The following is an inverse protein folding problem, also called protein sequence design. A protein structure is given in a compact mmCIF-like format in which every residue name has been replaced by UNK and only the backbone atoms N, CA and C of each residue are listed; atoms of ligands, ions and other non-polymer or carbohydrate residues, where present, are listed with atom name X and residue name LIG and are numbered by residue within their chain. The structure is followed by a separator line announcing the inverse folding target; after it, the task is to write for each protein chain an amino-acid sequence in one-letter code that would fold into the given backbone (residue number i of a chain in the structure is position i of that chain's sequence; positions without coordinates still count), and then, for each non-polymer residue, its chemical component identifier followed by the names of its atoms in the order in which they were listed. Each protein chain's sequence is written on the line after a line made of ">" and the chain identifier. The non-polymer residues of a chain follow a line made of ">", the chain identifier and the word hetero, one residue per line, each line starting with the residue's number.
data_IF_124763969598
#
_entry.id   IF_124763969598
#
_cell.length_a   1.000
_cell.length_b   1.000
_cell.length_c   1.000
_cell.angle_alpha   90.00
_cell.angle_beta   90.00
_cell.angle_gamma   90.00
#
_symmetry.space_group_name_H-M   'P 1'
#
loop_
_entity.id
_entity.type
_entity.pdbx_description
1 polymer ?
#
# COMPACT_ATOMS: atom_id res chain seq x y z
N UNK A 1 -16.34 -6.62 6.52
CA UNK A 1 -16.32 -5.77 5.40
C UNK A 1 -14.89 -5.35 5.14
N UNK A 2 -14.31 -6.59 5.92
CA UNK A 2 -12.44 -6.13 5.91
C UNK A 2 -12.10 -7.62 5.56
N UNK A 3 -12.53 -8.66 5.31
CA UNK A 3 -12.03 -9.97 5.03
C UNK A 3 -11.71 -10.18 3.85
N UNK A 4 -11.26 -8.75 2.72
CA UNK A 4 -10.71 -9.33 1.32
C UNK A 4 -8.96 -8.36 1.19
N UNK A 5 -8.51 -7.94 2.31
CA UNK A 5 -7.07 -8.01 2.36
C UNK A 5 -6.56 -9.77 2.97
N UNK A 6 -6.32 -10.04 1.78
CA UNK A 6 -5.63 -11.49 2.65
C UNK A 6 -4.52 -11.38 3.64
N UNK A 7 -4.74 -12.80 4.57
CA UNK A 7 -3.50 -12.50 5.78
C UNK A 7 -2.51 -11.74 5.59
N UNK A 8 -2.42 -11.28 6.78
CA UNK A 8 -1.32 -10.63 6.61
C UNK A 8 0.03 -11.41 6.39
N UNK A 9 0.61 -11.78 5.68
CA UNK A 9 1.57 -12.49 5.68
C UNK A 9 3.01 -12.32 6.61
N UNK A 10 3.63 -12.45 7.66
CA UNK A 10 4.67 -11.84 7.99
C UNK A 10 5.73 -12.62 7.48
N UNK A 11 6.87 -11.98 6.84
CA UNK A 11 8.06 -11.87 6.72
C UNK A 11 8.77 -10.35 6.03
N UNK A 12 9.61 -10.74 5.36
CA UNK A 12 10.28 -9.24 4.84
C UNK A 12 9.53 -9.31 3.75
N UNK A 13 9.36 -8.15 3.13
CA UNK A 13 8.63 -7.76 1.64
C UNK A 13 9.65 -7.63 0.88
N UNK A 14 9.44 -8.36 -0.09
CA UNK A 14 10.40 -8.84 -1.09
C UNK A 14 9.71 -7.94 -2.73
N UNK A 15 10.31 -8.14 -3.60
CA UNK A 15 9.95 -7.80 -5.56
C UNK A 15 8.71 -8.57 -5.90
N UNK A 16 8.55 -10.18 -5.43
CA UNK A 16 7.84 -11.02 -5.62
C UNK A 16 6.02 -10.93 -4.64
N UNK A 17 6.62 -10.58 -3.83
CA UNK A 17 5.37 -10.28 -2.61
C UNK A 17 4.67 -8.84 -3.43
N UNK A 18 5.29 -7.83 -3.57
CA UNK A 18 5.11 -6.30 -4.00
C UNK A 18 4.06 -6.92 -5.39
N UNK A 19 5.09 -7.57 -6.44
CA UNK A 19 4.24 -7.88 -7.88
C UNK A 19 2.93 -8.71 -7.42
N UNK A 20 2.45 -9.55 -6.43
CA UNK A 20 1.63 -10.19 -6.29
C UNK A 20 0.62 -8.58 -5.76
N UNK A 21 0.64 -8.38 -4.76
CA UNK A 21 -0.06 -7.43 -4.52
C UNK A 21 -0.44 -6.45 -5.36
N UNK A 22 0.44 -5.19 -6.41
CA UNK A 22 0.43 -4.51 -7.24
C UNK A 22 -0.87 -5.50 -8.38
N UNK A 23 -0.64 -6.59 -8.88
CA UNK A 23 -1.59 -7.52 -9.71
C UNK A 23 -3.16 -7.25 -9.13
N UNK A 24 -3.03 -8.22 -7.74
CA UNK A 24 -4.48 -8.17 -6.99
C UNK A 24 -5.18 -6.56 -6.97
N UNK A 25 -4.28 -5.52 -6.75
CA UNK A 25 -4.94 -4.19 -6.54
C UNK A 25 -4.92 -3.20 -7.79
N UNK A 26 -4.56 -4.28 -9.12
CA UNK A 26 -4.76 -3.25 -10.25
C UNK A 26 -5.89 -4.00 -10.48
N UNK A 27 -6.20 -5.82 -10.46
CA UNK A 27 -7.50 -6.35 -10.70
C UNK A 27 -8.68 -5.40 -10.09
N UNK A 28 -8.91 -4.94 -8.78
CA UNK A 28 -9.86 -4.02 -7.96
C UNK A 28 -9.97 -2.65 -8.10
N UNK A 29 -9.13 -2.17 -8.75
CA UNK A 29 -9.43 -0.53 -8.82
C UNK A 29 -9.48 -0.63 -10.67
N UNK A 30 -9.40 -1.89 -11.39
CA UNK A 30 -9.16 -1.41 -12.82
C UNK A 30 -10.24 -2.78 -13.42
N UNK A 31 -11.85 -2.96 -12.98
CA UNK A 31 -12.41 -3.93 -13.32
C UNK A 31 -12.02 -4.18 -14.86
N UNK A 32 -12.41 -5.16 -15.76
CA UNK A 32 -12.18 -5.78 -17.26
C UNK A 32 -13.34 -4.95 -17.89
N UNK A 33 -14.57 -4.62 -17.00
CA UNK A 33 -15.38 -3.89 -17.79
C UNK A 33 -15.24 -2.57 -18.18
N UNK A 34 -14.56 -1.72 -17.61
CA UNK A 34 -13.82 -0.14 -17.90
C UNK A 34 -12.94 -0.45 -18.78
N UNK A 35 -12.86 -1.07 -19.36
CA UNK A 35 -11.38 -1.07 -20.51
C UNK A 35 -12.17 -0.21 -21.60
N UNK A 36 -12.83 -0.22 -22.20
CA UNK A 36 -13.53 0.42 -23.26
C UNK A 36 -14.45 1.51 -23.00
N UNK A 37 -13.99 3.10 -22.87
CA UNK A 37 -14.35 3.81 -22.85
C UNK A 37 -13.72 5.61 -22.30
N UNK A 38 -14.00 6.79 -22.89
CA UNK A 38 -13.54 8.28 -23.03
C UNK A 38 -13.41 7.97 -21.84
N UNK A 39 -13.46 8.07 -20.55
CA UNK A 39 -13.13 8.39 -19.39
C UNK A 39 -12.68 7.35 -18.58
N UNK A 40 -11.65 6.66 -19.00
CA UNK A 40 -10.83 5.73 -18.15
C UNK A 40 -10.03 6.52 -16.77
N UNK A 41 -10.44 5.91 -16.09
CA UNK A 41 -9.96 6.57 -14.40
C UNK A 41 -8.64 5.75 -14.57
N UNK A 42 -7.41 6.74 -14.49
CA UNK A 42 -5.90 6.59 -14.04
C UNK A 42 -6.25 6.40 -12.33
N UNK A 43 -5.31 5.69 -12.24
CA UNK A 43 -4.55 5.83 -10.50
C UNK A 43 -2.97 6.52 -10.19
N UNK A 44 -2.87 7.04 -9.81
CA UNK A 44 -1.45 7.39 -9.00
C UNK A 44 -1.11 6.45 -7.90
N UNK A 45 0.32 5.64 -8.13
CA UNK A 45 0.38 5.15 -6.49
C UNK A 45 1.96 5.88 -6.52
N UNK A 46 1.69 6.41 -5.38
CA UNK A 46 2.98 7.30 -4.48
C UNK A 46 4.38 5.96 -3.85
N UNK A 47 5.13 6.02 -5.01
CA UNK A 47 6.38 5.17 -3.72
C UNK A 47 7.29 6.16 -3.53
N UNK A 48 7.94 5.12 -2.04
CA UNK A 48 9.28 5.94 -2.12
C UNK A 48 10.39 5.17 -2.56
N UNK A 49 11.33 5.61 -2.93
CA UNK A 49 12.80 5.36 -2.82
C UNK A 49 13.67 4.01 -2.46
N UNK A 50 12.87 3.06 -2.36
CA UNK A 50 13.24 1.74 -1.93
C UNK A 50 13.56 1.19 -3.11
N UNK A 51 14.81 0.43 -3.18
CA UNK A 51 15.43 -0.30 -4.07
C UNK A 51 14.90 -0.89 -4.91
N UNK A 52 14.02 -2.29 -4.33
CA UNK A 52 13.04 -2.98 -4.84
C UNK A 52 12.05 -2.29 -5.90
N UNK A 53 11.04 -0.97 -5.46
CA UNK A 53 10.38 -0.56 -6.15
C UNK A 53 10.80 -0.23 -7.56
N UNK A 54 11.92 0.13 -8.18
CA UNK A 54 13.07 0.32 -8.81
C UNK A 54 13.25 -0.74 -9.57
N UNK A 55 13.12 -1.98 -9.42
CA UNK A 55 13.31 -3.09 -9.48
C UNK A 55 12.56 -3.62 -11.26
N UNK A 56 13.59 -4.41 -12.32
CA UNK A 56 13.20 -4.21 -13.43
C UNK A 56 11.44 -4.98 -14.09
N UNK A 57 11.26 -5.98 -12.96
CA UNK A 57 10.11 -6.52 -12.80
C UNK A 57 8.60 -5.73 -12.14
N UNK A 58 9.35 -4.70 -11.58
CA UNK A 58 8.14 -3.79 -10.99
C UNK A 58 7.42 -2.46 -11.67
N UNK A 59 8.86 -2.00 -12.86
CA UNK A 59 8.85 -1.25 -13.71
C UNK A 59 8.11 -1.96 -14.90
N UNK A 60 7.87 -3.20 -15.50
CA UNK A 60 7.37 -4.00 -16.41
C UNK A 60 6.23 -3.87 -15.88
N UNK A 61 5.70 -4.16 -14.69
CA UNK A 61 4.31 -4.42 -14.12
C UNK A 61 3.47 -3.03 -14.78
N UNK A 62 4.40 -1.59 -14.74
CA UNK A 62 3.39 -0.66 -14.92
C UNK A 62 3.05 0.00 -16.20
N UNK A 63 4.29 -1.04 -17.30
CA UNK A 63 4.17 -1.13 -18.39
C UNK A 63 2.79 -1.58 -19.24
N UNK A 64 3.11 -2.71 -18.52
CA UNK A 64 1.15 -3.44 -18.99
C UNK A 64 0.41 -3.33 -18.32
N UNK A 65 0.27 -2.58 -17.17
CA UNK A 65 -0.98 -1.54 -16.82
C UNK A 65 -0.52 0.19 -16.93
N UNK A 66 -1.71 0.13 -17.85
CA UNK A 66 -0.74 1.86 -18.11
C UNK A 66 -1.66 2.84 -17.34
N UNK A 67 -2.60 2.47 -16.31
CA UNK A 67 -3.66 2.72 -15.73
C UNK A 67 -2.98 2.89 -14.47
N UNK A 68 -2.24 2.45 -13.95
CA UNK A 68 -1.51 2.51 -12.38
C UNK A 68 -0.17 3.16 -12.69
N UNK A 69 0.01 4.80 -12.67
CA UNK A 69 0.95 6.04 -13.09
C UNK A 69 1.85 5.56 -11.45
N UNK A 70 3.15 4.90 -11.71
CA UNK A 70 4.00 5.17 -10.56
C UNK A 70 4.58 6.64 -10.82
N UNK A 71 4.34 6.95 -9.14
CA UNK A 71 4.77 8.62 -8.91
C UNK A 71 5.99 8.35 -7.74
N UNK A 72 7.07 8.73 -7.54
CA UNK A 72 8.49 8.13 -6.94
C UNK A 72 8.61 9.52 -6.08
N UNK A 73 8.55 9.83 -4.74
CA UNK A 73 9.28 11.07 -4.54
C UNK A 73 10.30 11.35 -4.40
N UNK A 74 10.58 12.87 -4.07
CA UNK A 74 12.23 12.87 -3.83
C UNK A 74 12.63 12.63 -2.99
N UNK A 75 13.84 12.25 -2.99
CA UNK A 75 15.33 12.00 -2.08
C UNK A 75 14.60 12.70 -0.77
N UNK A 76 14.57 11.66 0.76
CA UNK A 76 14.90 12.66 1.79
C UNK A 76 13.13 13.54 1.72
N UNK A 77 12.37 13.21 0.74
CA UNK A 77 11.04 14.00 1.53
C UNK A 77 10.09 12.87 2.14
N UNK A 78 10.26 12.24 3.42
CA UNK A 78 9.38 11.57 4.00
C UNK A 78 8.03 12.32 4.12
N UNK A 79 7.98 13.56 4.42
CA UNK A 79 6.62 14.66 4.83
C UNK A 79 6.29 14.71 3.54
N UNK A 80 6.48 13.88 2.37
CA UNK A 80 5.29 13.83 1.09
C UNK A 80 4.82 12.24 0.73
N UNK A 81 4.81 11.36 1.90
CA UNK A 81 4.62 11.02 1.75
C UNK A 81 3.26 10.22 2.51
N UNK A 82 1.99 10.56 2.27
CA UNK A 82 0.89 10.25 2.97
C UNK A 82 0.94 9.33 3.95
N UNK A 83 1.86 8.29 3.67
CA UNK A 83 1.37 7.28 4.69
C UNK A 83 2.13 7.52 5.86
N UNK A 84 3.00 8.53 5.89
CA UNK A 84 4.15 8.65 7.33
C UNK A 84 3.00 9.69 8.21
N UNK A 85 2.19 10.61 7.72
CA UNK A 85 0.83 11.55 8.86
C UNK A 85 0.04 10.24 8.86
N UNK A 86 -0.26 8.95 8.59
CA UNK A 86 -1.44 7.92 9.09
C UNK A 86 -0.38 6.74 9.86
N UNK A 87 0.87 6.98 9.97
CA UNK A 87 1.61 6.22 10.63
C UNK A 87 1.85 6.96 12.08
N UNK A 88 1.98 8.53 11.91
CA UNK A 88 2.54 9.21 12.75
C UNK A 88 0.89 9.62 13.80
N UNK A 89 -0.27 9.38 13.19
CA UNK A 89 -1.29 9.93 14.17
C UNK A 89 -1.53 8.05 14.92
N UNK A 90 -1.23 6.74 14.24
CA UNK A 90 -1.19 5.89 14.72
C UNK A 90 -0.23 5.50 15.82
N UNK A 91 1.00 6.55 16.12
CA UNK A 91 2.05 5.93 16.75
C UNK A 91 1.21 6.78 17.94
N UNK A 92 0.37 7.81 17.59
CA UNK A 92 -0.04 8.39 19.16
C UNK A 92 -0.94 7.67 19.87
N UNK A 93 -1.92 6.72 18.95
CA UNK A 93 -3.15 6.07 19.58
C UNK A 93 -2.46 4.97 20.34
N UNK A 94 -1.67 4.37 19.18
CA UNK A 94 -0.46 2.82 20.14
C UNK A 94 0.03 3.18 21.41
N UNK A 95 0.33 4.49 21.70
CA UNK A 95 0.75 4.93 22.98
C UNK A 95 0.31 5.08 24.12
N UNK A 96 -1.02 5.50 23.71
CA UNK A 96 -2.26 6.15 24.90
C UNK A 96 -2.86 4.81 25.09
N UNK A 97 -2.34 3.53 24.83
CA UNK A 97 -3.12 2.38 24.61
C UNK A 97 -1.98 1.34 25.92
N UNK A 98 -1.20 1.96 26.55
CA UNK A 98 -0.16 1.67 27.54
C UNK A 98 0.69 0.82 26.93
N UNK A 99 2.64 0.82 26.82
CA UNK A 99 3.31 -0.07 26.46
C UNK A 99 3.59 -1.07 26.95
N UNK A 100 2.61 -1.26 28.47
CA UNK A 100 3.39 -3.09 29.13
C UNK A 100 1.92 -3.94 28.72
N UNK A 101 0.99 -3.77 27.82
CA UNK A 101 0.39 -4.33 27.56
C UNK A 101 0.68 -5.02 25.92
N UNK A 102 1.44 -6.67 25.97
CA UNK A 102 1.86 -6.86 24.82
C UNK A 102 0.00 -7.17 23.71
N UNK A 103 -0.22 -5.95 23.35
CA UNK A 103 -1.16 -6.26 22.55
C UNK A 103 -0.68 -6.52 21.28
N UNK A 104 -1.29 -7.61 20.28
CA UNK A 104 -0.78 -7.66 18.79
C UNK A 104 -1.07 -6.24 17.79
N UNK A 105 -0.04 -5.94 17.32
CA UNK A 105 0.12 -5.03 16.72
C UNK A 105 -1.71 -4.68 15.67
N UNK A 106 -1.73 -5.85 14.87
CA UNK A 106 -2.78 -6.13 14.62
C UNK A 106 -4.25 -6.12 15.39
N UNK A 107 -4.62 -6.36 16.31
CA UNK A 107 -5.45 -5.94 17.54
C UNK A 107 -5.82 -4.78 17.83
N UNK A 108 -4.50 -3.81 18.32
CA UNK A 108 -4.40 -2.43 18.38
C UNK A 108 -5.15 -1.81 16.81
N UNK A 109 -4.71 -2.33 15.79
CA UNK A 109 -5.58 -1.26 14.19
C UNK A 109 -6.73 -1.89 13.89
N UNK A 110 -7.61 -2.65 14.87
CA UNK A 110 -8.88 -3.23 15.07
C UNK A 110 -10.04 -2.39 15.41
N UNK A 111 -9.31 -1.61 16.91
CA UNK A 111 -9.59 -0.80 17.67
C UNK A 111 -10.46 -1.84 18.72
N UNK A 112 -10.80 -1.28 19.76
CA UNK A 112 -11.71 -1.71 20.64
C UNK A 112 -12.92 -1.37 20.61
N UNK A 113 -13.86 -2.04 20.00
CA UNK A 113 -15.24 -1.23 20.38
C UNK A 113 -15.67 -1.49 21.65
N UNK A 114 -15.73 -0.55 22.39
CA UNK A 114 -16.32 -0.29 23.59
C UNK A 114 -16.52 1.10 24.04
#
# INVERSE_FOLDING_TARGET
>A
MLDKFGQPQVGPYNTERLLAFLNDLHQRLVPEQDQEGENMRTFVIIWDNVAFHHSQATTTLFEVHPRLVPLFLPPYSPFLNPIEEFFSAWRWKAYDHQPHDQMSLLEAMQGHHS
#
